data_IF_417165369428
#
_entry.id   IF_417165369428
#
_cell.length_a   1.000
_cell.length_b   1.000
_cell.length_c   1.000
_cell.angle_alpha   90.00
_cell.angle_beta   90.00
_cell.angle_gamma   90.00
#
_symmetry.space_group_name_H-M   'P 1'
#
loop_
_entity.id
_entity.type
_entity.pdbx_description
1 polymer ?
#
# COMPACT_ATOMS: atom_id res chain seq x y z
N UNK A 1 -20.18 -18.03 -2.21
CA UNK A 1 -20.15 -16.76 -2.05
C UNK A 1 -19.23 -16.34 -3.67
N UNK A 2 -19.16 -15.33 -4.43
CA UNK A 2 -18.34 -14.46 -5.17
C UNK A 2 -16.86 -13.94 -4.37
N UNK A 3 -16.25 -13.20 -5.11
CA UNK A 3 -15.32 -12.62 -4.75
C UNK A 3 -15.78 -11.18 -4.08
N UNK A 4 -16.73 -10.17 -5.17
CA UNK A 4 -17.06 -9.31 -4.59
C UNK A 4 -18.22 -9.12 -2.91
N UNK A 5 -19.07 -10.64 -3.61
CA UNK A 5 -19.61 -10.76 -1.62
C UNK A 5 -18.85 -11.03 -0.72
N UNK A 6 -17.61 -11.80 -0.89
CA UNK A 6 -17.14 -12.25 0.34
C UNK A 6 -16.02 -10.78 0.91
N UNK A 7 -15.58 -10.07 0.28
CA UNK A 7 -14.74 -9.28 0.62
C UNK A 7 -16.18 -7.98 0.77
N UNK A 8 -17.04 -7.82 0.37
CA UNK A 8 -18.21 -7.10 0.96
C UNK A 8 -18.67 -7.52 2.74
N UNK A 9 -19.24 -8.98 2.51
CA UNK A 9 -19.30 -9.78 3.89
C UNK A 9 -18.35 -9.29 4.95
N UNK A 10 -16.66 -9.71 4.22
CA UNK A 10 -15.86 -8.95 5.48
C UNK A 10 -15.49 -7.88 6.07
N UNK A 11 -15.70 -6.84 5.27
CA UNK A 11 -15.56 -5.46 5.57
C UNK A 11 -16.98 -5.13 6.26
N UNK A 12 -17.65 -5.74 6.64
CA UNK A 12 -18.94 -5.92 7.18
C UNK A 12 -18.64 -6.74 8.55
N UNK A 13 -17.51 -7.20 9.17
CA UNK A 13 -17.78 -7.66 10.01
C UNK A 13 -18.20 -9.03 10.62
N UNK A 14 -18.43 -9.97 9.06
CA UNK A 14 -18.96 -11.16 9.01
C UNK A 14 -18.43 -11.96 8.45
N UNK A 15 -18.21 -12.99 8.70
CA UNK A 15 -17.94 -14.46 8.13
C UNK A 15 -18.17 -14.57 7.23
N UNK A 16 -17.60 -14.63 5.94
CA UNK A 16 -17.92 -14.92 4.77
C UNK A 16 -17.41 -16.58 4.60
N UNK A 17 -17.60 -17.34 3.76
CA UNK A 17 -17.17 -18.68 3.15
C UNK A 17 -15.56 -19.14 2.69
N UNK A 18 -15.16 -18.09 3.12
CA UNK A 18 -13.63 -18.32 3.60
C UNK A 18 -12.88 -16.82 3.47
N UNK A 19 -11.78 -16.54 4.38
CA UNK A 19 -11.17 -15.24 4.43
C UNK A 19 -11.04 -14.95 2.71
N UNK A 20 -11.56 -13.67 2.46
CA UNK A 20 -10.78 -12.96 1.05
C UNK A 20 -9.56 -12.86 0.63
N UNK A 21 -8.42 -13.13 -0.74
CA UNK A 21 -7.39 -13.27 -0.81
C UNK A 21 -7.06 -12.50 -1.71
N UNK A 22 -6.09 -11.58 -1.13
CA UNK A 22 -5.48 -10.25 -2.13
C UNK A 22 -3.95 -10.72 -2.11
N UNK A 23 -3.61 -10.39 -3.51
CA UNK A 23 -1.82 -10.42 -3.75
C UNK A 23 -2.03 -9.17 -5.36
N UNK A 24 -1.61 -8.03 -4.94
CA UNK A 24 -1.25 -7.36 -5.65
C UNK A 24 -2.47 -6.12 -6.24
N UNK A 25 -3.31 -6.11 -5.33
CA UNK A 25 -4.19 -5.07 -5.42
C UNK A 25 -3.57 -3.95 -5.30
N UNK A 26 -2.76 -3.36 -4.17
CA UNK A 26 -1.59 -1.89 -4.29
C UNK A 26 -0.19 -2.86 -4.57
N UNK A 27 0.61 -1.91 -4.36
CA UNK A 27 2.70 -2.13 -3.96
C UNK A 27 2.58 -2.68 -3.04
N UNK A 28 1.66 -2.08 -1.88
CA UNK A 28 2.18 -3.33 -0.35
C UNK A 28 1.42 -4.88 -0.09
N UNK A 29 0.73 -4.85 -1.15
CA UNK A 29 0.24 -6.20 -1.14
C UNK A 29 0.89 -7.32 -2.25
N UNK A 30 1.86 -6.51 -3.49
CA UNK A 30 2.30 -6.90 -4.30
C UNK A 30 3.29 -8.05 -4.70
N UNK A 31 3.77 -8.34 -5.50
CA UNK A 31 4.70 -9.16 -5.77
C UNK A 31 5.83 -9.07 -6.78
N UNK A 32 7.17 -8.95 -6.21
CA UNK A 32 7.96 -8.98 -7.66
C UNK A 32 7.98 -9.56 -8.91
N UNK A 33 8.72 -9.25 -9.39
CA UNK A 33 8.19 -9.69 -11.02
C UNK A 33 9.06 -11.35 -11.04
N UNK A 34 10.68 -11.37 -10.63
CA UNK A 34 11.21 -12.65 -10.51
C UNK A 34 10.29 -13.58 -9.60
N UNK A 35 9.78 -12.84 -8.34
CA UNK A 35 9.06 -14.37 -7.49
C UNK A 35 7.47 -14.43 -8.85
N UNK A 36 6.78 -13.71 -8.58
CA UNK A 36 5.49 -13.70 -10.35
C UNK A 36 6.36 -14.69 -11.23
N UNK A 37 7.19 -14.63 -11.61
CA UNK A 37 7.44 -15.67 -12.75
C UNK A 37 7.52 -16.93 -12.27
N UNK A 38 8.63 -17.16 -11.25
CA UNK A 38 8.58 -18.32 -10.59
C UNK A 38 7.49 -19.26 -10.15
N UNK A 39 6.56 -18.21 -9.71
CA UNK A 39 5.08 -18.76 -8.85
C UNK A 39 4.00 -19.33 -9.66
N UNK A 40 3.96 -18.84 -11.32
CA UNK A 40 3.69 -19.13 -12.46
C UNK A 40 4.09 -20.10 -13.29
N UNK A 41 5.20 -20.29 -13.09
CA UNK A 41 5.80 -21.24 -13.45
C UNK A 41 5.29 -22.82 -12.74
N UNK A 42 5.38 -22.54 -10.82
CA UNK A 42 5.24 -23.62 -10.07
C UNK A 42 3.00 -24.22 -10.44
N UNK A 43 2.25 -22.83 -10.69
CA UNK A 43 1.11 -23.26 -10.73
C UNK A 43 0.80 -23.75 -12.56
N UNK A 44 2.04 -24.03 -13.18
CA UNK A 44 1.82 -24.53 -14.78
C UNK A 44 1.35 -23.61 -16.07
N UNK A 45 1.43 -22.05 -15.50
CA UNK A 45 0.96 -21.41 -16.28
C UNK A 45 2.04 -20.68 -17.03
N UNK A 46 1.58 -20.85 -18.51
CA UNK A 46 2.37 -20.13 -19.94
C UNK A 46 3.13 -18.48 -18.91
N UNK A 47 4.49 -18.57 -19.59
CA UNK A 47 5.25 -17.21 -19.50
C UNK A 47 4.68 -16.67 -20.11
N UNK A 48 4.51 -14.58 -19.86
CA UNK A 48 3.87 -13.51 -19.94
C UNK A 48 5.10 -12.76 -19.95
N UNK A 49 5.18 -11.58 -21.07
CA UNK A 49 5.59 -10.23 -20.50
C UNK A 49 4.84 -9.84 -19.25
N UNK A 50 6.03 -9.19 -18.35
CA UNK A 50 5.16 -9.10 -17.25
C UNK A 50 4.72 -7.44 -17.35
N UNK A 51 3.74 -6.65 -16.98
CA UNK A 51 3.44 -5.76 -16.87
C UNK A 51 3.80 -4.80 -15.47
N UNK A 52 4.34 -3.75 -15.05
CA UNK A 52 4.34 -3.36 -13.98
C UNK A 52 3.16 -2.45 -13.28
N UNK A 53 3.23 -3.03 -12.10
CA UNK A 53 2.33 -1.89 -10.95
C UNK A 53 3.05 -1.41 -10.53
N UNK A 54 4.33 -1.54 -10.07
CA UNK A 54 5.44 -0.30 -10.27
C UNK A 54 6.49 -0.45 -10.37
N UNK A 55 7.23 0.44 -10.67
CA UNK A 55 8.73 0.07 -11.76
C UNK A 55 9.84 0.42 -10.81
N UNK A 56 9.11 1.35 -9.28
CA UNK A 56 10.54 1.57 -8.58
C UNK A 56 10.46 0.33 -8.16
N UNK A 57 9.85 -0.42 -7.20
CA UNK A 57 10.12 -1.80 -6.63
C UNK A 57 9.91 -3.32 -7.67
N UNK A 58 9.69 -2.78 -8.97
CA UNK A 58 9.78 -3.98 -9.68
C UNK A 58 8.90 -4.96 -9.54
N UNK A 59 7.23 -4.74 -9.29
CA UNK A 59 6.42 -5.25 -8.99
C UNK A 59 5.70 -5.93 -9.73
N UNK A 60 5.25 -6.86 -9.97
CA UNK A 60 4.28 -7.49 -11.43
C UNK A 60 2.88 -6.84 -11.22
N UNK A 61 2.16 -6.97 -12.20
CA UNK A 61 0.75 -6.32 -12.12
C UNK A 61 0.52 -7.85 -12.51
N UNK A 62 -0.73 -8.49 -11.65
CA UNK A 62 -0.99 -10.14 -11.84
C UNK A 62 -1.95 -9.71 -12.70
N UNK A 63 -1.67 -10.98 -13.74
CA UNK A 63 -3.00 -11.20 -14.85
C UNK A 63 -3.95 -11.97 -14.63
N UNK A 64 -4.69 -12.18 -15.49
CA UNK A 64 -6.05 -12.55 -15.27
C UNK A 64 -6.13 -14.01 -14.95
N UNK A 65 -5.53 -14.95 -15.64
CA UNK A 65 -5.00 -16.43 -15.59
C UNK A 65 -4.46 -16.89 -13.93
N UNK A 66 -3.38 -15.68 -13.77
CA UNK A 66 -2.91 -15.91 -12.36
C UNK A 66 -3.93 -15.89 -11.40
N UNK A 67 -4.79 -14.68 -11.34
CA UNK A 67 -5.70 -14.47 -10.42
C UNK A 67 -6.93 -15.48 -10.34
N UNK A 68 -6.74 -16.12 -11.23
CA UNK A 68 -8.07 -17.49 -11.29
C UNK A 68 -7.76 -18.48 -10.61
N UNK A 69 -6.19 -18.67 -11.19
CA UNK A 69 -5.47 -19.98 -10.75
C UNK A 69 -4.87 -20.15 -9.46
N UNK A 70 -4.95 -18.83 -8.73
CA UNK A 70 -4.69 -18.88 -7.19
C UNK A 70 -5.74 -18.26 -6.90
N UNK A 71 -6.48 -18.36 -6.97
CA UNK A 71 -8.42 -17.48 -6.42
C UNK A 71 -8.16 -16.40 -5.41
N UNK A 72 -7.09 -15.67 -6.27
CA UNK A 72 -7.25 -13.86 -5.37
C UNK A 72 -8.41 -12.84 -5.51
N UNK A 73 -8.99 -12.53 -4.90
CA UNK A 73 -10.82 -12.31 -4.84
C UNK A 73 -10.64 -10.48 -5.46
N UNK A 74 -9.34 -9.99 -5.22
CA UNK A 74 -8.93 -8.38 -5.29
C UNK A 74 -8.41 -7.87 -6.94
N UNK A 75 -8.76 -7.00 -6.96
CA UNK A 75 -8.04 -6.14 -8.39
C UNK A 75 -7.97 -4.60 -7.89
N UNK A 76 -6.90 -4.29 -8.39
CA UNK A 76 -6.37 -2.58 -8.10
C UNK A 76 -6.21 -1.90 -9.53
N UNK A 77 -6.71 -0.96 -9.16
CA UNK A 77 -6.79 0.16 -10.32
C UNK A 77 -5.59 1.36 -9.71
N UNK A 78 -4.77 1.22 -10.39
CA UNK A 78 -3.22 1.97 -10.37
C UNK A 78 -3.89 3.52 -11.77
N UNK A 79 -3.50 4.48 -10.71
CA UNK A 79 -3.56 5.96 -11.43
C UNK A 79 -2.34 6.14 -12.35
N UNK A 80 -2.81 6.46 -13.35
CA UNK A 80 -1.42 6.64 -14.30
C UNK A 80 -1.03 7.82 -14.19
N UNK A 81 0.52 8.08 -15.27
CA UNK A 81 1.39 8.94 -14.94
C UNK A 81 0.28 10.35 -15.31
N UNK A 82 0.59 11.63 -15.38
CA UNK A 82 0.25 12.31 -16.04
C UNK A 82 0.56 12.38 -18.08
N UNK A 83 -0.21 13.06 -18.78
CA UNK A 83 0.09 12.91 -19.70
C UNK A 83 0.99 13.84 -20.34
N UNK A 84 2.00 14.77 -19.32
CA UNK A 84 3.46 15.43 -20.39
C UNK A 84 4.18 14.61 -19.36
N UNK A 85 4.24 13.05 -18.74
CA UNK A 85 5.56 12.51 -18.29
C UNK A 85 5.32 11.23 -18.39
N UNK A 86 6.50 10.66 -18.93
CA UNK A 86 6.93 9.01 -18.83
C UNK A 86 7.99 9.01 -18.16
N UNK A 87 7.95 7.56 -17.38
CA UNK A 87 9.54 6.92 -16.81
C UNK A 87 10.38 6.40 -17.80
N UNK A 88 11.28 7.01 -17.80
CA UNK A 88 12.84 7.45 -18.44
C UNK A 88 13.91 6.85 -17.40
N UNK A 89 14.00 5.86 -17.68
CA UNK A 89 15.34 5.29 -17.04
C UNK A 89 16.96 5.33 -17.76
N UNK A 90 17.66 5.90 -17.61
CA UNK A 90 18.71 6.10 -18.13
C UNK A 90 20.14 5.77 -17.37
N UNK A 91 20.98 5.40 -18.03
CA UNK A 91 22.57 4.78 -17.57
C UNK A 91 23.19 5.55 -17.01
N UNK A 92 23.38 5.60 -15.70
CA UNK A 92 24.38 6.19 -14.93
C UNK A 92 25.87 5.51 -14.34
N UNK A 93 26.32 4.66 -15.09
CA UNK A 93 27.39 3.88 -15.09
C UNK A 93 27.14 2.98 -14.47
N UNK A 94 27.92 2.58 -12.44
CA UNK A 94 27.05 1.81 -11.53
C UNK A 94 26.20 1.61 -11.32
N UNK A 95 24.94 2.33 -12.19
CA UNK A 95 23.65 2.94 -11.70
C UNK A 95 22.67 3.37 -12.71
N UNK A 96 21.65 2.26 -12.38
CA UNK A 96 20.22 2.96 -13.23
C UNK A 96 19.35 3.77 -12.41
N UNK A 97 19.57 5.23 -13.24
CA UNK A 97 18.85 6.41 -13.12
C UNK A 97 17.56 6.84 -13.39
N UNK A 98 16.83 7.31 -12.76
CA UNK A 98 15.28 7.28 -12.98
C UNK A 98 14.95 8.68 -12.31
N UNK A 99 14.45 9.74 -13.39
CA UNK A 99 13.90 11.36 -12.64
C UNK A 99 12.42 10.83 -12.64
N UNK A 100 12.04 10.96 -11.27
CA UNK A 100 10.25 11.34 -10.98
C UNK A 100 9.58 12.46 -11.04
N UNK A 101 8.17 12.20 -11.66
CA UNK A 101 7.78 13.33 -11.48
C UNK A 101 7.47 14.87 -10.20
N UNK A 102 7.95 14.28 -9.35
CA UNK A 102 8.51 15.28 -8.27
C UNK A 102 9.62 15.86 -8.03
N UNK A 103 10.75 15.41 -9.44
CA UNK A 103 11.97 15.59 -9.32
C UNK A 103 12.84 15.32 -8.72
N UNK A 104 12.69 14.07 -8.13
CA UNK A 104 13.39 13.27 -7.08
C UNK A 104 13.92 12.24 -7.84
N UNK A 105 15.47 12.05 -7.79
CA UNK A 105 15.89 11.25 -8.77
C UNK A 105 16.63 9.89 -8.07
N UNK A 106 16.22 8.76 -8.31
CA UNK A 106 16.29 7.65 -7.80
C UNK A 106 17.45 6.74 -8.73
N UNK A 107 17.91 5.94 -8.07
CA UNK A 107 18.99 5.18 -8.23
C UNK A 107 18.90 3.84 -7.81
N UNK A 108 19.16 2.80 -9.18
CA UNK A 108 19.71 1.63 -8.32
C UNK A 108 21.26 1.06 -9.02
N UNK A 109 21.37 0.01 -8.11
CA UNK A 109 22.71 -0.61 -8.71
C UNK A 109 22.24 -1.77 -9.43
N UNK A 110 23.49 -2.01 -10.71
CA UNK A 110 22.86 -2.89 -12.29
C UNK A 110 23.32 -4.09 -11.54
N UNK A 111 24.11 -4.41 -10.58
CA UNK A 111 24.65 -5.60 -9.61
C UNK A 111 23.97 -5.50 -8.31
N UNK A 112 22.99 -6.78 -8.37
CA UNK A 112 22.28 -7.10 -7.21
C UNK A 112 21.22 -5.99 -6.72
N UNK A 113 20.80 -5.36 -7.52
CA UNK A 113 19.72 -3.87 -7.25
C UNK A 113 18.31 -4.64 -7.37
N UNK A 114 17.93 -4.60 -5.88
CA UNK A 114 16.58 -5.30 -5.98
C UNK A 114 15.46 -3.98 -6.38
N UNK A 115 15.87 -2.92 -6.33
CA UNK A 115 14.90 -1.23 -6.20
C UNK A 115 15.77 -0.25 -6.42
N UNK A 116 15.12 1.00 -6.79
CA UNK A 116 15.25 2.45 -7.32
C UNK A 116 14.98 2.72 -5.43
N UNK A 117 16.42 3.12 -5.13
CA UNK A 117 16.35 4.10 -3.49
C UNK A 117 16.46 5.61 -4.15
N UNK A 118 16.30 6.65 -3.05
CA UNK A 118 16.30 7.92 -3.86
C UNK A 118 17.56 8.00 -3.42
N UNK A 119 18.14 8.97 -4.40
CA UNK A 119 19.65 9.34 -4.93
C UNK A 119 19.72 10.77 -4.57
N UNK A 120 18.86 11.60 -4.96
CA UNK A 120 18.84 13.46 -4.63
C UNK A 120 17.60 13.71 -4.54
N UNK A 121 16.86 14.42 -3.40
CA UNK A 121 15.84 14.80 -3.22
C UNK A 121 15.92 16.34 -3.90
N UNK A 122 14.69 16.54 -4.10
CA UNK A 122 14.76 18.14 -5.02
C UNK A 122 14.61 19.49 -3.97
N UNK A 123 14.13 19.13 -3.01
CA UNK A 123 13.96 20.64 -1.84
C UNK A 123 15.12 20.15 -0.33
N UNK A 124 16.17 19.57 -0.94
CA UNK A 124 16.95 19.14 0.53
C UNK A 124 17.37 20.26 1.15
N UNK A 125 17.62 20.41 2.57
CA UNK A 125 18.37 21.10 3.14
C UNK A 125 18.11 22.60 2.86
N UNK A 126 18.77 23.57 2.75
CA UNK A 126 18.91 25.21 2.61
C UNK A 126 17.64 24.98 1.37
N UNK A 127 17.52 24.48 0.81
CA UNK A 127 16.55 24.76 -0.67
C UNK A 127 15.21 24.73 0.12
N UNK A 128 14.64 24.15 0.91
CA UNK A 128 13.39 24.22 1.55
C UNK A 128 13.24 25.79 2.09
N UNK A 129 12.17 26.31 1.33
CA UNK A 129 11.59 27.79 2.10
C UNK A 129 10.33 27.80 1.35
N UNK A 130 9.63 28.63 1.96
CA UNK A 130 8.55 28.63 1.88
C UNK A 130 8.13 29.37 0.08
N UNK A 131 8.98 29.90 -0.27
CA UNK A 131 9.02 30.77 -1.40
C UNK A 131 9.68 28.96 -2.77
N UNK A 132 9.96 28.51 -2.23
CA UNK A 132 10.49 26.82 -3.27
C UNK A 132 9.44 25.93 -2.87
N UNK A 133 9.05 26.04 -1.67
CA UNK A 133 7.56 24.68 -2.08
C UNK A 133 6.46 26.03 -2.97
N UNK A 134 6.24 27.14 -3.17
CA UNK A 134 5.67 27.80 -3.46
C UNK A 134 6.38 27.45 -4.76
N UNK A 135 6.89 27.56 -5.49
CA UNK A 135 7.52 27.83 -6.65
C UNK A 135 8.07 26.17 -7.45
N UNK A 136 7.96 25.76 -6.56
CA UNK A 136 7.86 24.19 -7.11
C UNK A 136 7.45 23.29 -8.22
N UNK A 137 7.69 23.00 -8.96
CA UNK A 137 6.71 22.47 -10.21
C UNK A 137 6.15 21.27 -10.20
N UNK A 138 5.43 20.90 -9.03
CA UNK A 138 4.49 20.19 -8.54
C UNK A 138 3.87 19.59 -9.48
N UNK A 139 3.60 18.13 -9.71
CA UNK A 139 2.71 16.96 -10.35
C UNK A 139 1.54 17.40 -10.36
N UNK A 140 0.78 17.38 -11.51
CA UNK A 140 -0.64 18.07 -11.77
C UNK A 140 -1.46 16.32 -11.52
N UNK A 141 -2.22 16.95 -10.16
CA UNK A 141 -3.31 15.94 -9.67
C UNK A 141 -4.60 16.04 -9.94
N UNK A 142 -4.70 16.98 -10.87
CA UNK A 142 -6.27 17.11 -11.85
C UNK A 142 -5.96 16.58 -12.92
N UNK A 143 -4.78 16.27 -13.53
CA UNK A 143 -4.65 15.71 -15.10
C UNK A 143 -6.00 14.41 -15.40
N UNK A 144 -6.57 14.41 -16.33
CA UNK A 144 -7.57 13.78 -16.45
C UNK A 144 -6.60 12.38 -17.39
N UNK A 145 -5.70 11.99 -17.72
CA UNK A 145 -5.33 10.95 -17.71
C UNK A 145 -4.35 10.13 -16.74
N UNK A 146 -4.63 10.73 -15.77
CA UNK A 146 -4.33 9.97 -14.55
C UNK A 146 -5.63 8.83 -14.13
N UNK A 147 -6.63 9.22 -14.45
CA UNK A 147 -7.36 8.17 -14.70
C UNK A 147 -8.35 7.68 -15.72
N UNK A 148 -7.64 7.88 -17.19
CA UNK A 148 -8.06 7.12 -17.81
C UNK A 148 -8.01 5.90 -18.47
N UNK A 149 -9.70 5.30 -18.70
CA UNK A 149 -9.66 4.05 -18.85
C UNK A 149 -9.97 2.75 -17.27
N UNK A 150 -9.83 3.83 -16.35
CA UNK A 150 -10.00 3.06 -14.81
C UNK A 150 -11.53 2.94 -14.76
N UNK A 151 -12.36 3.71 -15.29
CA UNK A 151 -13.50 3.09 -14.91
C UNK A 151 -14.46 2.41 -15.61
N UNK A 152 -13.90 2.50 -16.79
CA UNK A 152 -13.88 0.95 -17.86
C UNK A 152 -13.25 -0.31 -17.30
N UNK A 153 -12.42 -0.08 -16.74
CA UNK A 153 -11.86 -1.09 -15.84
C UNK A 153 -12.26 -1.45 -14.90
N UNK A 154 -12.81 -0.48 -14.10
CA UNK A 154 -13.52 -0.99 -12.68
C UNK A 154 -14.79 -1.90 -12.91
N UNK A 155 -15.48 -1.80 -14.17
CA UNK A 155 -17.25 -1.49 -14.13
C UNK A 155 -16.60 -3.31 -14.90
N UNK A 156 -15.46 -3.70 -15.53
CA UNK A 156 -15.03 -5.09 -15.98
C UNK A 156 -14.77 -5.52 -14.50
N UNK A 157 -14.43 -5.43 -13.64
CA UNK A 157 -13.66 -6.13 -12.53
C UNK A 157 -15.14 -6.52 -11.63
N UNK A 158 -15.86 -5.58 -11.40
CA UNK A 158 -17.17 -6.01 -11.11
C UNK A 158 -18.01 -6.80 -12.03
N UNK A 159 -17.74 -6.46 -12.98
CA UNK A 159 -19.03 -7.87 -13.86
C UNK A 159 -18.22 -8.90 -13.89
N UNK A 160 -16.92 -9.00 -13.47
CA UNK A 160 -16.52 -10.52 -13.22
C UNK A 160 -16.23 -11.24 -11.79
N UNK A 161 -17.27 -10.22 -10.84
CA UNK A 161 -17.64 -10.48 -9.71
C UNK A 161 -16.40 -10.27 -8.44
N UNK A 162 -15.49 -9.46 -9.02
CA UNK A 162 -13.46 -8.80 -8.17
C UNK A 162 -14.25 -7.85 -7.11
N UNK A 163 -13.50 -8.35 -5.81
CA UNK A 163 -13.84 -6.51 -5.29
C UNK A 163 -12.48 -5.24 -6.15
N UNK A 164 -12.85 -4.77 -5.46
CA UNK A 164 -12.13 -3.09 -6.40
C UNK A 164 -11.85 -2.65 -5.63
N UNK A 165 -10.26 -2.28 -5.19
CA UNK A 165 -9.39 -1.32 -4.61
C UNK A 165 -8.88 -0.45 -5.53
N UNK A 166 -9.11 1.45 -5.68
CA UNK A 166 -8.43 1.84 -5.97
C UNK A 166 -7.10 2.30 -5.47
N UNK A 167 -5.93 2.01 -5.81
CA UNK A 167 -4.74 3.18 -5.09
C UNK A 167 -5.04 4.62 -5.12
N UNK A 168 -3.97 5.34 -3.99
CA UNK A 168 -3.51 6.91 -4.11
C UNK A 168 -2.46 6.73 -5.09
N UNK A 169 -2.53 7.98 -5.69
CA UNK A 169 -2.04 8.60 -6.56
C UNK A 169 -0.25 8.52 -6.13
N UNK A 170 0.27 8.74 -4.92
CA UNK A 170 1.51 8.61 -4.69
C UNK A 170 1.03 8.54 -2.96
N UNK A 171 2.63 8.41 -2.48
CA UNK A 171 2.75 7.86 -0.89
C UNK A 171 2.00 8.95 -0.07
N UNK A 172 2.40 8.95 1.28
CA UNK A 172 1.71 9.40 2.22
C UNK A 172 1.99 11.01 2.11
N UNK A 173 1.05 11.95 3.43
CA UNK A 173 1.69 13.54 3.39
C UNK A 173 2.93 13.12 4.62
N UNK A 174 3.86 12.65 4.92
CA UNK A 174 4.77 12.87 5.74
C UNK A 174 5.70 11.76 4.86
N UNK A 175 5.62 10.64 4.59
CA UNK A 175 6.22 9.89 3.29
C UNK A 175 6.73 10.70 2.07
N UNK A 176 5.82 11.12 1.54
CA UNK A 176 6.29 12.24 0.56
C UNK A 176 7.16 13.40 0.25
N UNK A 177 6.68 13.84 1.73
CA UNK A 177 7.59 15.39 2.44
C UNK A 177 8.84 14.52 2.87
N UNK A 178 8.95 13.31 3.28
CA UNK A 178 10.47 13.37 3.50
C UNK A 178 11.74 12.85 1.74
N UNK A 179 10.29 12.26 1.16
CA UNK A 179 11.01 12.27 -0.34
C UNK A 179 11.00 13.42 -0.48
N UNK A 180 10.76 14.50 -0.47
CA UNK A 180 11.15 15.29 -0.89
C UNK A 180 12.06 16.55 -0.62
N UNK A 181 12.13 15.88 0.83
CA UNK A 181 13.56 17.59 1.59
C UNK A 181 14.44 16.23 2.37
N UNK A 182 13.98 15.09 1.92
CA UNK A 182 15.05 14.07 3.11
C UNK A 182 14.85 13.92 4.67
N UNK A 183 14.64 12.79 4.78
CA UNK A 183 13.62 12.50 6.20
C UNK A 183 14.50 12.99 7.73
N UNK A 184 15.67 13.01 7.46
CA UNK A 184 16.61 13.57 8.51
C UNK A 184 16.71 15.15 8.86
N UNK A 185 16.43 16.05 7.96
CA UNK A 185 15.97 17.00 7.40
C UNK A 185 14.56 17.52 8.02
N UNK A 186 13.41 17.25 7.67
CA UNK A 186 12.18 16.96 7.96
C UNK A 186 11.94 16.92 9.39
N UNK A 187 12.20 15.65 9.86
CA UNK A 187 12.26 15.63 11.05
C UNK A 187 12.64 16.79 12.31
N UNK A 188 13.85 17.23 12.21
CA UNK A 188 14.61 17.97 12.42
C UNK A 188 13.58 19.95 11.91
N UNK A 189 13.40 19.87 10.97
CA UNK A 189 11.86 20.84 11.17
C UNK A 189 10.89 20.94 11.83
N UNK A 190 10.35 19.16 12.02
CA UNK A 190 8.61 19.11 12.69
C UNK A 190 9.22 19.12 14.01
N UNK A 191 10.21 18.90 14.41
CA UNK A 191 10.51 19.48 15.61
C UNK A 191 11.47 21.46 15.95
N UNK A 192 11.79 21.86 14.99
CA UNK A 192 12.48 23.12 15.29
C UNK A 192 11.38 24.42 14.58
N UNK A 193 11.03 24.19 13.68
CA UNK A 193 10.17 25.25 12.83
C UNK A 193 8.92 23.76 11.81
N UNK A 194 7.93 24.66 12.97
CA UNK A 194 7.23 23.29 12.67
C UNK A 194 5.79 23.86 11.65
N UNK A 195 5.76 25.04 11.57
CA UNK A 195 5.16 25.75 10.65
C UNK A 195 5.98 25.45 9.03
N UNK A 196 6.72 25.83 9.05
CA UNK A 196 7.64 25.79 7.44
C UNK A 196 7.23 24.15 7.39
N UNK A 197 7.32 22.95 7.74
CA UNK A 197 7.00 21.27 8.09
C UNK A 197 5.73 21.34 7.70
N UNK A 198 4.68 22.33 8.25
CA UNK A 198 3.27 22.19 8.04
C UNK A 198 2.95 23.04 6.31
N UNK A 199 3.50 23.60 5.94
CA UNK A 199 3.28 23.99 4.68
C UNK A 199 3.77 23.32 3.67
N UNK A 200 5.24 22.41 4.13
CA UNK A 200 5.16 21.37 3.00
C UNK A 200 3.53 20.21 2.79
N UNK A 201 3.18 19.85 3.95
CA UNK A 201 2.26 18.95 4.44
C UNK A 201 0.90 19.54 3.91
N UNK A 202 0.88 20.64 4.21
CA UNK A 202 -0.24 21.43 3.19
C UNK A 202 -0.19 21.13 1.88
N UNK A 203 0.65 21.52 1.20
CA UNK A 203 0.86 21.09 0.09
C UNK A 203 0.73 19.51 -0.34
N UNK A 204 1.19 18.54 0.34
CA UNK A 204 0.90 17.38 0.02
C UNK A 204 -0.23 17.12 0.40
N UNK A 205 -1.19 17.38 1.13
CA UNK A 205 -3.22 17.45 1.09
C UNK A 205 -3.58 18.39 0.04
N UNK A 206 -3.50 19.49 -0.25
CA UNK A 206 -3.65 19.97 -1.83
C UNK A 206 -3.64 19.37 -3.08
N UNK A 207 -2.58 18.68 -3.13
CA UNK A 207 -2.27 17.95 -4.31
C UNK A 207 -3.23 16.42 -3.93
N UNK A 208 -3.48 15.65 -2.73
CA UNK A 208 -4.03 14.47 -2.86
C UNK A 208 -5.57 14.85 -3.23
N UNK A 209 -6.06 16.09 -2.46
CA UNK A 209 -7.53 16.43 -2.43
C UNK A 209 -7.59 16.72 -4.25
N UNK A 210 -7.13 17.53 -4.77
CA UNK A 210 -7.34 17.41 -6.06
C UNK A 210 -7.14 16.29 -6.79
N UNK A 211 -5.97 15.38 -6.78
CA UNK A 211 -6.64 13.90 -7.27
C UNK A 211 -7.87 13.44 -7.00
N UNK A 212 -8.67 13.47 -5.79
CA UNK A 212 -9.77 12.78 -5.21
C UNK A 212 -11.13 13.66 -5.59
N UNK A 213 -10.79 14.61 -5.72
CA UNK A 213 -12.04 15.69 -5.69
C UNK A 213 -12.18 15.63 -7.54
N UNK A 214 -11.38 14.99 -8.42
CA UNK A 214 -11.32 15.15 -9.46
C UNK A 214 -11.69 13.54 -10.15
N UNK A 215 -10.47 12.59 -9.62
CA UNK A 215 -11.37 11.13 -9.87
C UNK A 215 -12.41 10.44 -9.00
N UNK A 216 -13.04 10.63 -7.80
CA UNK A 216 -14.02 9.96 -7.32
C UNK A 216 -15.53 10.40 -7.94
N UNK A 217 -15.65 11.53 -8.64
CA UNK A 217 -16.92 11.84 -9.29
C UNK A 217 -17.08 10.86 -10.40
N UNK A 218 -15.90 10.13 -11.13
CA UNK A 218 -16.08 9.39 -12.05
C UNK A 218 -15.73 8.01 -11.20
N UNK A 219 -15.23 7.84 -10.20
CA UNK A 219 -14.74 5.80 -10.28
C UNK A 219 -15.40 5.97 -8.93
N UNK A 220 -16.50 6.63 -7.92
CA UNK A 220 -16.76 6.41 -6.70
C UNK A 220 -17.26 5.15 -6.46
N UNK A 221 -18.69 4.68 -7.58
CA UNK A 221 -19.91 4.03 -7.38
C UNK A 221 -18.80 2.54 -8.22
N UNK A 222 -18.11 2.67 -8.42
CA UNK A 222 -16.78 1.18 -9.51
C UNK A 222 -15.86 0.62 -8.46
N UNK A 223 -15.40 1.63 -6.99
CA UNK A 223 -14.17 0.77 -6.27
C UNK A 223 -15.36 0.74 -5.14
N UNK A 224 -14.58 -0.13 -4.18
CA UNK A 224 -15.14 -1.08 -3.22
C UNK A 224 -14.36 -0.19 -2.07
N UNK A 225 -12.70 0.07 -1.85
CA UNK A 225 -11.65 0.44 -1.06
C UNK A 225 -10.99 1.71 -1.46
N UNK A 226 -10.69 2.43 -1.02
CA UNK A 226 -9.66 3.56 -1.32
C UNK A 226 -8.49 3.24 -0.66
N UNK A 227 -6.70 2.70 -0.74
CA UNK A 227 -6.33 2.66 -0.60
C UNK A 227 -5.01 3.88 -0.80
N UNK A 228 -4.94 4.30 1.10
CA UNK A 228 -3.92 5.21 0.96
C UNK A 228 -2.96 5.04 2.02
N UNK A 229 -1.90 5.37 2.07
CA UNK A 229 -0.49 5.01 2.53
C UNK A 229 0.20 5.91 3.49
N UNK A 230 1.18 6.15 4.58
CA UNK A 230 2.16 6.79 5.19
C UNK A 230 2.56 5.89 6.04
N UNK A 231 3.90 5.62 6.42
CA UNK A 231 4.90 4.85 6.99
C UNK A 231 4.90 5.96 8.64
N UNK A 232 4.93 5.45 9.56
CA UNK A 232 5.05 6.23 10.94
C UNK A 232 5.62 5.22 12.19
N UNK A 233 6.01 3.78 11.84
CA UNK A 233 6.38 2.90 12.37
C UNK A 233 7.46 2.49 12.01
N UNK A 234 8.53 2.08 13.24
CA UNK A 234 8.92 1.22 13.04
C UNK A 234 9.53 -0.36 13.39
N UNK A 235 10.05 -1.23 13.53
CA UNK A 235 10.27 -2.15 14.16
C UNK A 235 9.91 -1.99 15.83
N UNK A 236 9.97 -1.17 16.34
CA UNK A 236 10.63 -1.07 17.65
C UNK A 236 9.44 0.34 18.19
N UNK A 237 9.42 1.10 17.51
CA UNK A 237 8.65 2.49 17.97
C UNK A 237 8.28 3.25 16.77
N UNK A 238 7.53 4.28 16.77
CA UNK A 238 7.01 5.32 15.99
C UNK A 238 8.12 5.96 15.27
N UNK A 239 8.16 6.39 14.36
CA UNK A 239 9.44 7.31 13.67
C UNK A 239 8.94 8.73 14.33
N UNK A 240 7.54 9.57 14.66
CA UNK A 240 7.67 10.90 15.36
C UNK A 240 6.75 10.04 16.69
N UNK A 241 6.71 11.00 17.48
CA UNK A 241 5.91 10.70 18.66
C UNK A 241 4.29 10.92 18.10
N UNK A 242 3.49 10.18 19.35
CA UNK A 242 2.25 10.44 19.05
C UNK A 242 1.73 11.88 19.37
N UNK A 243 2.61 12.73 20.25
CA UNK A 243 2.03 14.26 20.03
C UNK A 243 1.99 14.88 18.80
N UNK A 244 3.16 14.86 18.22
CA UNK A 244 3.89 15.02 17.17
C UNK A 244 2.73 14.52 15.60
N UNK A 245 2.22 13.31 15.61
CA UNK A 245 1.18 13.21 14.83
C UNK A 245 0.20 13.89 14.82
N UNK A 246 -0.34 13.77 16.25
CA UNK A 246 -1.78 14.55 16.41
C UNK A 246 -1.79 15.77 16.51
N UNK A 247 -0.70 16.59 16.18
CA UNK A 247 -0.53 18.19 16.17
C UNK A 247 -0.36 18.37 14.47
N UNK A 248 0.83 17.83 14.18
CA UNK A 248 0.78 18.50 12.50
C UNK A 248 0.96 17.43 11.67
N UNK A 249 -0.16 16.14 11.85
CA UNK A 249 -0.38 15.12 10.97
C UNK A 249 -2.00 14.85 10.75
N UNK A 250 -2.24 14.55 11.72
CA UNK A 250 -3.17 14.09 12.17
C UNK A 250 -4.64 14.89 11.36
N UNK A 251 -4.97 16.53 11.79
CA UNK A 251 -6.06 17.23 11.27
C UNK A 251 -5.59 17.05 9.60
N UNK A 252 -4.63 17.00 9.02
CA UNK A 252 -3.93 16.99 7.03
C UNK A 252 -4.48 15.62 6.90
N UNK A 253 -4.19 14.49 7.27
CA UNK A 253 -5.58 13.60 7.27
C UNK A 253 -6.65 13.35 6.97
N UNK A 254 -7.21 14.06 8.17
CA UNK A 254 -8.58 13.92 8.39
C UNK A 254 -9.12 15.08 7.22
N UNK A 255 -8.92 16.07 6.93
CA UNK A 255 -9.14 16.42 5.25
C UNK A 255 -9.55 15.72 4.38
N UNK A 256 -8.40 14.69 4.07
CA UNK A 256 -7.90 13.62 2.98
C UNK A 256 -9.14 12.92 3.35
N UNK A 257 -9.46 12.62 4.46
CA UNK A 257 -10.54 11.63 4.15
C UNK A 257 -11.99 12.38 4.87
N UNK A 258 -12.30 13.36 4.88
CA UNK A 258 -13.45 14.23 4.95
C UNK A 258 -13.45 14.37 2.97
N UNK A 259 -12.60 14.32 2.69
CA UNK A 259 -12.95 15.09 0.82
C UNK A 259 -13.42 13.18 0.14
N UNK A 260 -12.39 11.86 0.98
CA UNK A 260 -12.89 10.89 -0.01
C UNK A 260 -14.21 10.50 0.09
N UNK A 261 -14.66 10.31 1.82
CA UNK A 261 -16.22 10.79 2.31
C UNK A 261 -17.02 11.15 1.72
N UNK A 262 -16.87 12.50 0.89
CA UNK A 262 -18.00 13.24 0.74
C UNK A 262 -18.15 12.78 -0.69
N UNK A 263 -17.28 12.27 -1.32
CA UNK A 263 -17.18 11.99 -3.29
C UNK A 263 -17.76 10.60 -2.89
N UNK A 264 -16.82 9.74 -1.73
CA UNK A 264 -16.89 8.23 -1.85
C UNK A 264 -17.26 7.47 -0.88
N UNK A 265 -18.90 7.74 -0.92
CA UNK A 265 -19.43 7.72 0.86
C UNK A 265 -19.08 6.23 1.19
N UNK A 266 -19.42 5.18 -0.09
CA UNK A 266 -19.60 3.73 0.03
C UNK A 266 -18.31 3.40 -0.07
N UNK A 267 -17.37 3.55 -0.10
CA UNK A 267 -16.27 3.36 -0.98
C UNK A 267 -15.43 2.91 1.21
N UNK A 268 -14.97 2.07 1.16
CA UNK A 268 -14.34 1.89 2.52
C UNK A 268 -12.70 2.52 2.27
N UNK A 269 -12.44 2.91 3.21
CA UNK A 269 -10.80 3.71 3.58
C UNK A 269 -9.91 2.66 4.34
N UNK A 270 -9.09 2.01 3.42
CA UNK A 270 -7.52 1.62 3.78
C UNK A 270 -6.54 2.62 4.27
N UNK A 271 -5.99 2.25 4.89
CA UNK A 271 -4.69 2.75 5.61
C UNK A 271 -3.66 1.75 5.97
N UNK A 272 -2.65 2.20 4.99
CA UNK A 272 -1.18 1.23 4.83
C UNK A 272 -0.16 2.22 6.06
N UNK A 273 0.52 1.79 6.84
CA UNK A 273 1.08 2.57 7.92
C UNK A 273 1.87 1.03 8.48
N UNK A 274 3.33 0.39 7.82
CA UNK A 274 4.41 -0.10 8.82
C UNK A 274 4.93 -0.19 9.77
N UNK A 275 5.28 -0.80 10.61
CA UNK A 275 5.79 -1.18 12.26
C UNK A 275 4.99 -0.72 12.91
N UNK A 276 5.61 -0.48 14.48
CA UNK A 276 4.67 -0.82 15.28
C UNK A 276 4.13 0.73 15.36
N UNK A 277 2.86 0.93 14.97
CA UNK A 277 2.18 2.36 14.69
C UNK A 277 0.71 1.45 15.72
N UNK A 278 1.11 0.88 16.54
CA UNK A 278 -0.57 0.51 17.80
C UNK A 278 -0.61 2.03 18.74
N UNK A 279 0.46 2.80 19.10
CA UNK A 279 -0.21 3.70 19.83
C UNK A 279 -0.60 4.90 18.86
N UNK A 280 -0.83 4.53 17.29
CA UNK A 280 -1.57 5.76 16.50
C UNK A 280 -3.07 4.64 16.02
N UNK A 281 -3.27 3.92 16.44
CA UNK A 281 -4.91 3.19 15.64
C UNK A 281 -5.76 3.79 16.17
N UNK A 282 -5.73 4.24 17.63
CA UNK A 282 -7.05 5.10 18.16
C UNK A 282 -6.93 6.40 17.31
N UNK A 283 -6.49 7.10 16.58
CA UNK A 283 -6.09 8.38 15.94
C UNK A 283 -6.32 7.78 14.80
N UNK A 284 -6.12 6.83 13.99
CA UNK A 284 -6.00 6.36 12.57
C UNK A 284 -7.95 6.11 12.69
N UNK A 285 -8.29 5.68 13.24
CA UNK A 285 -9.96 5.42 13.58
C UNK A 285 -10.55 6.98 13.35
N UNK A 286 -10.05 7.77 14.06
CA UNK A 286 -10.52 8.78 14.95
C UNK A 286 -10.56 9.49 13.48
N UNK A 287 -9.95 9.64 12.59
CA UNK A 287 -9.68 10.26 11.41
C UNK A 287 -10.19 9.50 10.16
N UNK A 288 -10.76 8.34 10.12
CA UNK A 288 -11.80 7.58 9.18
C UNK A 288 -11.32 6.46 8.55
N UNK A 289 -10.12 6.12 9.20
CA UNK A 289 -9.34 4.54 8.51
C UNK A 289 -10.62 3.47 9.17
N UNK A 290 -10.99 2.81 8.36
CA UNK A 290 -11.86 1.32 8.42
C UNK A 290 -10.65 0.47 8.50
N UNK A 291 -9.87 0.10 7.37
CA UNK A 291 -9.04 -1.08 7.10
C UNK A 291 -7.65 -0.67 7.65
N UNK A 292 -7.07 -1.30 8.22
CA UNK A 292 -5.54 -1.10 8.75
C UNK A 292 -4.62 -2.10 8.33
N UNK A 293 -3.84 -1.80 7.38
CA UNK A 293 -2.56 -2.16 6.68
C UNK A 293 -1.30 -1.77 7.09
N UNK A 294 -0.20 -2.86 7.24
CA UNK A 294 -0.14 -4.31 7.47
C UNK A 294 -0.56 -4.52 8.84
N UNK A 295 -1.07 -6.11 9.40
CA UNK A 295 -0.78 -6.30 10.80
C UNK A 295 0.84 -6.85 10.50
N UNK A 296 1.65 -6.14 10.99
CA UNK A 296 3.32 -5.91 11.08
C UNK A 296 3.81 -7.11 12.28
N UNK A 297 3.37 -8.18 12.19
CA UNK A 297 3.26 -9.40 13.08
C UNK A 297 4.43 -9.28 13.99
N UNK A 298 5.52 -9.25 13.64
CA UNK A 298 6.89 -8.96 14.11
C UNK A 298 7.36 -7.71 14.66
N UNK A 299 6.31 -6.70 14.53
CA UNK A 299 6.80 -5.38 15.11
C UNK A 299 6.28 -5.66 16.60
N UNK A 300 6.74 -4.87 17.39
CA UNK A 300 6.75 -4.42 19.05
C UNK A 300 5.40 -3.89 19.09
N UNK A 301 4.81 -4.73 20.14
CA UNK A 301 2.81 -4.39 20.29
C UNK A 301 2.06 -4.61 18.97
N UNK A 302 2.61 -5.40 18.09
CA UNK A 302 1.45 -5.28 17.04
C UNK A 302 1.20 -7.12 16.82
N UNK A 303 0.96 -7.58 18.43
CA UNK A 303 0.74 -9.09 18.64
C UNK A 303 -0.75 -9.03 17.93
N UNK A 304 -0.98 -10.06 16.92
CA UNK A 304 -2.49 -10.02 15.72
C UNK A 304 -3.30 -10.40 17.12
N UNK A 305 -3.76 -11.57 17.86
CA UNK A 305 -4.54 -11.66 18.58
C UNK A 305 -4.32 -10.21 19.59
N UNK A 306 -3.77 -9.61 20.46
CA UNK A 306 -4.15 -8.74 20.77
C UNK A 306 -5.26 -7.42 20.24
N UNK A 307 -4.41 -7.32 18.67
CA UNK A 307 -5.28 -6.63 17.97
C UNK A 307 -6.65 -6.84 17.22
N UNK A 308 -6.51 -7.96 17.05
CA UNK A 308 -7.95 -8.36 17.00
C UNK A 308 -8.82 -8.59 18.00
N UNK A 309 -8.37 -8.82 19.45
CA UNK A 309 -8.92 -8.43 20.35
C UNK A 309 -9.55 -6.68 20.90
N UNK A 310 -8.15 -6.12 20.94
CA UNK A 310 -8.51 -4.34 21.12
C UNK A 310 -9.32 -3.53 20.16
N UNK A 311 -9.23 -4.20 18.61
CA UNK A 311 -10.02 -3.21 17.33
C UNK A 311 -10.53 -3.94 16.88
N UNK A 312 -10.96 -5.31 16.58
CA UNK A 312 -11.79 -5.90 15.86
C UNK A 312 -12.72 -5.90 15.53
N UNK A 313 -13.31 -5.04 16.13
CA UNK A 313 -15.45 -4.78 16.08
C UNK A 313 -15.21 -3.39 15.29
N UNK A 314 -13.85 -2.77 15.30
CA UNK A 314 -13.94 -0.85 14.67
C UNK A 314 -12.92 -1.43 13.45
N UNK A 315 -11.89 -2.23 13.09
CA UNK A 315 -11.43 -2.25 12.09
C UNK A 315 -11.14 -3.66 11.28
N UNK A 316 -11.19 -3.40 9.99
CA UNK A 316 -11.03 -4.28 9.33
C UNK A 316 -9.35 -4.54 9.12
N UNK A 317 -9.12 -5.96 8.99
CA UNK A 317 -7.56 -6.25 9.35
C UNK A 317 -6.82 -6.67 7.60
N UNK A 318 -5.94 -6.46 7.67
CA UNK A 318 -5.33 -6.43 5.95
C UNK A 318 -3.51 -6.70 5.87
N UNK A 319 -3.92 -8.04 5.59
CA UNK A 319 -2.34 -8.16 5.65
C UNK A 319 -2.01 -8.90 6.90
N UNK A 320 -0.53 -9.38 7.27
CA UNK A 320 -0.73 -10.08 8.46
C UNK A 320 -0.67 -11.58 8.01
N UNK A 321 -0.51 -12.27 7.44
CA UNK A 321 -0.41 -13.48 6.94
C UNK A 321 0.90 -14.45 7.37
N UNK A 322 1.31 -13.43 6.97
CA UNK A 322 2.80 -14.21 6.60
C UNK A 322 3.73 -13.28 6.76
N UNK A 323 5.05 -13.81 7.83
CA UNK A 323 6.22 -12.51 7.66
C UNK A 323 7.05 -12.63 6.96
N UNK A 324 7.01 -11.41 5.73
CA UNK A 324 7.61 -11.15 5.02
C UNK A 324 9.15 -10.53 5.13
N UNK A 325 9.71 -10.63 6.55
CA UNK A 325 11.38 -10.20 7.01
C UNK A 325 11.80 -11.59 7.32
N UNK A 326 11.12 -12.44 7.52
CA UNK A 326 12.41 -13.46 8.65
C UNK A 326 11.57 -15.10 8.06
N UNK A 327 10.65 -15.08 8.27
CA UNK A 327 9.86 -16.61 8.01
C UNK A 327 9.29 -16.56 5.92
N UNK A 328 8.85 -15.91 5.52
CA UNK A 328 8.68 -16.06 4.10
C UNK A 328 10.05 -16.46 3.42
N UNK A 329 10.82 -15.35 3.74
CA UNK A 329 12.10 -15.62 3.13
C UNK A 329 12.82 -16.60 3.15
N UNK A 330 13.44 -16.37 4.85
CA UNK A 330 14.30 -17.52 5.32
C UNK A 330 14.03 -18.50 5.94
N UNK A 331 12.92 -19.05 6.34
CA UNK A 331 12.34 -19.81 7.03
C UNK A 331 11.91 -21.35 5.55
N UNK A 332 11.88 -22.50 6.22
CA UNK A 332 10.98 -24.09 6.08
C UNK A 332 10.01 -23.63 5.56
N UNK A 333 9.28 -24.28 4.24
CA UNK A 333 8.03 -24.20 4.25
C UNK A 333 7.08 -24.88 4.84
N UNK A 334 7.39 -25.43 6.43
CA UNK A 334 6.47 -26.21 7.38
C UNK A 334 6.55 -24.50 8.57
N UNK A 335 7.77 -24.19 8.76
CA UNK A 335 7.54 -22.86 9.40
C UNK A 335 6.96 -21.57 8.57
N UNK A 336 6.55 -21.31 7.72
CA UNK A 336 5.65 -20.77 7.00
C UNK A 336 4.48 -21.31 7.04
N UNK A 337 3.99 -22.68 6.69
CA UNK A 337 2.59 -23.24 7.33
C UNK A 337 2.14 -22.70 8.57
N UNK A 338 2.95 -23.01 9.40
CA UNK A 338 2.96 -22.63 11.37
C UNK A 338 2.38 -21.08 11.25
N UNK A 339 3.16 -20.22 10.71
CA UNK A 339 3.36 -18.42 10.52
C UNK A 339 2.19 -18.11 10.32
N UNK A 340 1.69 -18.87 8.84
CA UNK A 340 0.11 -18.79 8.56
C UNK A 340 -1.09 -19.15 8.97
N UNK A 341 -1.18 -20.11 9.40
CA UNK A 341 -2.31 -21.09 10.56
C UNK A 341 -2.00 -19.72 11.90
N UNK A 342 -1.85 -19.40 12.35
CA UNK A 342 -1.06 -18.80 13.83
C UNK A 342 -1.86 -17.44 13.38
N UNK A 343 -1.55 -16.96 12.21
CA UNK A 343 -2.13 -15.56 11.78
C UNK A 343 -3.47 -15.68 11.34
N UNK A 344 -3.97 -16.92 10.83
CA UNK A 344 -5.12 -17.16 10.56
C UNK A 344 -6.25 -17.13 11.87
N UNK A 345 -5.95 -18.32 12.68
CA UNK A 345 -6.21 -18.21 14.05
C UNK A 345 -6.74 -16.80 15.19
N UNK A 346 -5.37 -16.09 14.78
CA UNK A 346 -5.64 -14.73 15.28
C UNK A 346 -6.13 -13.70 14.46
N UNK A 347 -7.02 -13.70 13.13
CA UNK A 347 -7.46 -12.90 12.76
C UNK A 347 -8.50 -12.83 11.92
N UNK A 348 -8.78 -14.43 11.59
CA UNK A 348 -9.95 -14.84 10.43
C UNK A 348 -11.48 -14.70 11.92
N UNK A 349 -11.19 -15.11 12.91
CA UNK A 349 -12.81 -15.38 13.67
C UNK A 349 -13.21 -14.02 14.12
N UNK A 350 -14.87 -14.06 13.70
CA UNK A 350 -15.72 -12.91 13.30
C UNK A 350 -15.52 -12.15 12.50
N UNK A 351 -14.46 -12.64 11.06
CA UNK A 351 -14.74 -11.70 10.16
C UNK A 351 -13.91 -10.56 10.38
N UNK A 352 -13.51 -9.69 9.35
CA UNK A 352 -13.11 -8.47 9.38
C UNK A 352 -11.60 -8.33 9.08
N UNK A 353 -11.25 -10.11 8.63
CA UNK A 353 -9.97 -10.06 7.99
C UNK A 353 -9.94 -10.39 6.18
N UNK A 354 -8.95 -9.81 5.95
CA UNK A 354 -8.52 -10.30 4.56
C UNK A 354 -7.17 -10.81 4.21
N UNK A 355 -6.83 -11.86 3.98
CA UNK A 355 -5.28 -12.47 3.87
C UNK A 355 -4.42 -11.65 2.44
N UNK A 356 -3.37 -11.29 3.17
CA UNK A 356 -2.04 -10.90 2.55
C UNK A 356 -1.00 -11.24 3.25
N UNK A 357 0.72 -11.13 2.51
CA UNK A 357 1.20 -10.80 3.18
C UNK A 357 1.90 -9.44 4.18
N UNK A 358 2.62 -9.47 5.51
CA UNK A 358 2.86 -8.32 5.86
C UNK A 358 3.24 -7.09 4.80
N UNK A 359 4.09 -7.32 3.90
CA UNK A 359 4.29 -6.51 2.87
C UNK A 359 4.47 -7.12 1.82
N UNK A 360 4.98 -6.77 0.52
CA UNK A 360 5.11 -7.25 -0.87
C UNK A 360 5.87 -8.03 -0.84
N UNK A 361 5.74 -9.27 -1.38
CA UNK A 361 6.91 -10.05 -1.69
C UNK A 361 8.03 -10.19 -2.71
N UNK A 362 9.00 -9.64 -1.78
CA UNK A 362 10.40 -9.97 -2.82
C UNK A 362 10.90 -10.75 -3.81
N UNK A 363 12.28 -10.15 -4.37
CA UNK A 363 12.81 -11.09 -5.51
C UNK A 363 13.54 -12.95 -4.73
N UNK A 364 13.81 -12.41 -3.48
CA UNK A 364 14.67 -13.54 -2.99
C UNK A 364 13.57 -14.57 -2.62
N UNK A 365 12.21 -14.44 -2.43
CA UNK A 365 11.85 -15.63 -1.71
C UNK A 365 11.38 -16.57 -2.14
N UNK A 366 12.03 -17.92 -1.96
CA UNK A 366 11.46 -19.57 -1.91
C UNK A 366 10.11 -19.42 -3.11
N UNK A 367 10.08 -20.05 -3.89
CA UNK A 367 9.15 -20.46 -4.73
C UNK A 367 8.16 -21.49 -3.86
N UNK A 368 9.00 -22.39 -3.44
CA UNK A 368 8.45 -23.46 -2.20
C UNK A 368 7.58 -23.00 -1.08
N UNK A 369 8.42 -21.70 -0.35
CA UNK A 369 7.49 -20.92 0.73
C UNK A 369 5.91 -20.23 0.31
N UNK A 370 6.26 -19.73 -1.10
CA UNK A 370 5.08 -18.73 -1.41
C UNK A 370 3.78 -19.96 -1.56
N UNK A 371 4.57 -21.41 -2.48
CA UNK A 371 3.22 -22.34 -2.51
C UNK A 371 2.90 -22.63 -1.15
N UNK A 372 3.36 -23.01 0.07
CA UNK A 372 2.91 -23.45 1.11
C UNK A 372 2.34 -22.33 1.07
N UNK A 373 2.46 -21.42 1.62
CA UNK A 373 1.89 -20.48 2.19
C UNK A 373 0.80 -20.24 1.30
N UNK A 374 0.30 -20.37 0.08
CA UNK A 374 -0.97 -20.21 -0.65
C UNK A 374 -1.76 -21.70 -0.37
N UNK A 375 -0.95 -22.59 -0.20
CA UNK A 375 -2.24 -23.83 0.12
C UNK A 375 -2.59 -23.56 1.11
N UNK A 376 -1.62 -23.47 2.54
CA UNK A 376 -2.27 -23.58 3.95
C UNK A 376 -2.91 -22.61 4.35
N UNK A 377 -3.23 -21.72 3.20
CA UNK A 377 -4.23 -20.38 3.12
C UNK A 377 -5.53 -20.84 2.40
N UNK A 378 -5.68 -21.64 1.31
CA UNK A 378 -7.00 -22.33 0.54
C UNK A 378 -7.06 -23.65 1.53
N UNK A 379 -6.73 -24.44 2.56
CA UNK A 379 -6.77 -25.55 3.65
C UNK A 379 -7.71 -24.48 4.84
N UNK A 380 -7.00 -23.80 4.91
CA UNK A 380 -7.62 -23.32 6.76
C UNK A 380 -7.67 -21.98 6.71
N UNK A 381 -7.97 -21.10 5.80
CA UNK A 381 -8.66 -19.66 5.37
C UNK A 381 -10.44 -20.14 5.07
N UNK A 382 -10.79 -21.11 5.48
CA UNK A 382 -12.38 -21.38 5.31
C UNK A 382 -12.58 -21.15 6.73
N UNK A 383 -14.36 -20.44 6.78
CA UNK A 383 -14.81 -20.69 7.76
C UNK A 383 -15.41 -21.48 8.38
#
# INVERSE_FOLDING_TARGET
MNSRERLITTMNFKEPDRVPFDMGSTQVTGINEQAYRRLRSAYGLPEKEVVYSDQIQGLALPDDDFIEALGIDIRGLFPLNAHNWNVKVTDGGKYWLYLDEWGITHRKPKENGLYFSIYQEPLKNEKLSPDSIKNHPWPNFKDPQRIAGLKELADLYHSKNYGVVMKDPFAGIFEMSQRICGMDYLLMLMASEPDLAGLLFDKMVELKIDFFSSALPVLADSVDVIALMDDYGTQVSQLISPRMFRNQIKPRWKEVFDCIKQYAPNAKRFFHSCGNVRPLIPDFIEIGVQILNPIHVKATGMDPYQLKKDYGDQLVFWGGGVDTQGILPMGTPEEVREDVKRNLDALMPGGGYVFNTVHNIQADVPTENLVAMIETFKEYGVY
#
